data_IF_714012507311
#
_entry.id   IF_714012507311
#
_cell.length_a   1.000
_cell.length_b   1.000
_cell.length_c   1.000
_cell.angle_alpha   90.00
_cell.angle_beta   90.00
_cell.angle_gamma   90.00
#
_symmetry.space_group_name_H-M   'P 1'
#
loop_
_entity.id
_entity.type
_entity.pdbx_description
1 polymer ?
#
# COMPACT_ATOMS: atom_id res chain seq x y z
N UNK A 1 19.82 -1.55 18.14
CA UNK A 1 20.01 -1.81 16.40
C UNK A 1 19.26 -1.12 15.88
N UNK A 2 19.75 0.00 14.97
CA UNK A 2 19.06 0.55 14.08
C UNK A 2 18.36 -0.28 13.07
N UNK A 3 16.87 -0.13 12.88
CA UNK A 3 16.27 -0.97 11.90
C UNK A 3 16.83 -0.28 9.96
N UNK A 4 17.39 -0.64 9.75
CA UNK A 4 17.86 -0.61 8.46
C UNK A 4 16.46 -0.35 7.45
N UNK A 5 15.51 1.37 7.49
CA UNK A 5 14.65 1.27 7.61
C UNK A 5 14.84 0.73 5.74
N UNK A 6 13.68 0.00 5.03
CA UNK A 6 13.74 -0.28 3.67
C UNK A 6 13.12 0.84 2.98
N UNK A 7 14.38 0.88 2.28
CA UNK A 7 14.21 1.93 1.19
C UNK A 7 13.40 1.92 0.08
N UNK A 8 12.42 1.15 -0.01
CA UNK A 8 11.68 1.22 -0.74
C UNK A 8 9.94 1.49 -0.14
N UNK A 9 9.95 2.22 0.96
CA UNK A 9 9.05 3.05 1.90
C UNK A 9 9.12 4.32 2.08
N UNK A 10 8.52 5.09 1.98
CA UNK A 10 8.13 6.83 2.22
C UNK A 10 8.13 6.65 3.80
N UNK A 11 7.68 5.61 4.53
CA UNK A 11 7.52 5.73 6.08
C UNK A 11 8.18 4.38 6.39
N UNK A 12 8.52 4.50 7.91
CA UNK A 12 9.12 3.59 8.83
C UNK A 12 8.48 3.44 10.05
N UNK A 13 8.49 2.06 10.95
CA UNK A 13 8.67 1.60 12.01
C UNK A 13 8.98 2.64 13.07
N UNK A 14 8.06 3.14 13.82
CA UNK A 14 8.53 4.17 14.81
C UNK A 14 8.69 5.80 14.33
N UNK A 15 8.84 6.27 13.26
CA UNK A 15 8.59 7.66 12.22
C UNK A 15 7.53 8.37 13.57
N UNK A 16 8.09 9.57 13.88
CA UNK A 16 7.65 10.48 14.82
C UNK A 16 7.45 11.91 13.81
N UNK A 17 7.79 12.08 13.00
CA UNK A 17 8.13 13.25 12.32
C UNK A 17 7.40 13.12 10.77
N UNK A 18 6.56 13.83 10.43
CA UNK A 18 5.91 13.72 9.33
C UNK A 18 5.95 15.35 8.19
N UNK A 19 6.00 15.02 7.05
CA UNK A 19 6.04 16.04 6.10
C UNK A 19 4.86 16.84 6.47
N UNK A 20 4.38 18.01 6.05
CA UNK A 20 3.56 18.99 6.36
C UNK A 20 2.71 18.78 5.58
N UNK A 21 1.17 18.62 5.54
CA UNK A 21 0.26 18.31 5.14
C UNK A 21 0.13 17.19 4.34
N UNK A 22 1.24 16.23 4.44
CA UNK A 22 1.29 14.51 3.86
C UNK A 22 -0.22 14.07 4.28
N UNK A 23 -0.35 13.04 3.70
CA UNK A 23 -1.34 11.80 4.52
C UNK A 23 -1.34 11.23 5.77
N UNK A 24 -0.03 11.25 6.08
CA UNK A 24 -0.04 11.01 7.71
C UNK A 24 0.62 12.02 8.54
N UNK A 25 0.68 13.17 8.25
CA UNK A 25 0.64 14.33 9.10
C UNK A 25 -0.74 14.87 10.09
N UNK A 26 -0.17 14.21 11.16
CA UNK A 26 -1.01 14.25 12.58
C UNK A 26 -1.65 15.87 12.93
N UNK A 27 -0.94 16.73 12.16
CA UNK A 27 -1.41 18.26 12.45
C UNK A 27 -2.65 18.13 12.11
N UNK A 28 -3.16 17.51 10.87
CA UNK A 28 -4.30 17.71 9.82
C UNK A 28 -5.40 16.55 10.45
N UNK A 29 -6.91 17.13 10.46
CA UNK A 29 -7.74 15.77 10.54
C UNK A 29 -8.11 14.95 9.95
N UNK A 30 -7.78 15.05 8.52
CA UNK A 30 -7.62 13.74 7.51
C UNK A 30 -6.34 12.71 7.57
N UNK A 31 -4.75 13.50 8.13
CA UNK A 31 -4.06 12.60 8.62
C UNK A 31 -4.55 11.78 9.93
N UNK A 32 -5.06 12.64 10.58
CA UNK A 32 -5.41 11.46 12.48
C UNK A 32 -6.12 10.14 12.03
N UNK A 33 -6.51 10.32 11.63
CA UNK A 33 -7.93 9.63 10.46
C UNK A 33 -7.10 8.40 9.78
N UNK A 34 -6.31 9.04 8.84
CA UNK A 34 -5.33 7.70 8.16
C UNK A 34 -3.81 6.78 9.09
N UNK A 35 -3.52 8.01 10.11
CA UNK A 35 -2.75 7.14 10.95
C UNK A 35 -3.64 6.03 12.07
N UNK A 36 -4.54 6.81 12.00
CA UNK A 36 -5.49 5.83 13.58
C UNK A 36 -6.10 4.37 12.69
N UNK A 37 -5.89 4.77 11.38
CA UNK A 37 -6.27 3.36 10.32
C UNK A 37 -5.56 2.44 10.81
N UNK A 38 -4.30 2.82 10.01
CA UNK A 38 -2.74 2.35 9.02
C UNK A 38 -1.57 1.97 10.26
N UNK A 39 -1.58 3.23 10.96
CA UNK A 39 -0.19 3.14 11.35
C UNK A 39 -0.32 2.43 12.49
N UNK A 40 -0.32 0.92 12.78
CA UNK A 40 0.30 0.02 13.57
C UNK A 40 1.23 -1.39 13.44
N UNK A 41 1.26 -1.94 14.56
CA UNK A 41 2.16 -2.63 13.86
C UNK A 41 2.04 -3.85 13.09
N UNK A 42 0.89 -4.48 13.23
CA UNK A 42 0.42 -5.32 11.85
C UNK A 42 0.26 -5.12 10.28
N UNK A 43 -0.14 -3.74 10.50
CA UNK A 43 0.35 -3.21 8.98
C UNK A 43 1.82 -2.99 8.49
N UNK A 44 2.88 -2.64 9.69
CA UNK A 44 4.36 -2.90 9.17
C UNK A 44 4.75 -4.19 9.18
N UNK A 45 4.41 -4.85 10.11
CA UNK A 45 4.85 -6.42 9.28
C UNK A 45 4.19 -6.76 8.24
N UNK A 46 3.17 -6.86 7.59
CA UNK A 46 2.65 -6.74 6.41
C UNK A 46 3.39 -6.31 5.76
N UNK A 47 3.23 -4.63 5.65
CA UNK A 47 4.16 -3.86 4.87
C UNK A 47 6.21 -4.72 4.59
N UNK A 48 6.77 -5.30 5.26
CA UNK A 48 7.76 -6.51 5.63
C UNK A 48 7.71 -7.44 4.81
N UNK A 49 6.54 -7.92 4.97
CA UNK A 49 6.61 -9.53 3.85
C UNK A 49 6.24 -8.69 2.53
N UNK A 50 5.56 -8.37 2.01
CA UNK A 50 5.04 -7.36 1.00
C UNK A 50 6.59 -6.94 -0.03
N UNK A 51 7.76 -5.93 0.85
CA UNK A 51 8.77 -5.50 0.73
C UNK A 51 9.41 -6.67 0.29
N UNK A 52 9.90 -7.42 1.24
CA UNK A 52 10.74 -8.59 1.13
C UNK A 52 10.27 -9.20 -0.49
N UNK A 53 9.11 -9.96 -1.35
CA UNK A 53 8.97 -10.38 -1.46
C UNK A 53 8.98 -9.56 -3.35
N UNK A 54 8.47 -8.07 -3.36
CA UNK A 54 8.32 -7.10 -4.15
C UNK A 54 9.85 -7.07 -4.97
N UNK A 55 11.15 -7.12 -3.74
CA UNK A 55 11.95 -6.98 -3.79
C UNK A 55 12.89 -8.06 -4.99
N UNK A 56 12.54 -8.75 -4.64
CA UNK A 56 13.36 -10.05 -5.29
C UNK A 56 12.74 -10.32 -7.03
N UNK A 57 11.64 -9.72 -7.51
CA UNK A 57 11.20 -8.93 -8.77
C UNK A 57 11.16 -7.84 -8.84
N UNK A 58 11.90 -7.02 -8.37
CA UNK A 58 12.47 -5.59 -9.41
C UNK A 58 11.22 -4.39 -9.10
N UNK A 59 9.90 -5.23 -7.88
CA UNK A 59 8.74 -4.60 -8.21
C UNK A 59 9.18 -3.40 -6.58
N UNK A 60 7.97 -2.42 -7.47
CA UNK A 60 7.69 -1.36 -5.79
C UNK A 60 6.48 -1.87 -5.56
N UNK A 61 6.47 -1.48 -4.20
CA UNK A 61 5.41 -1.30 -3.47
C UNK A 61 3.84 -0.81 -3.85
N UNK A 62 3.97 0.15 -4.28
CA UNK A 62 3.07 0.89 -5.07
C UNK A 62 2.53 0.41 -6.44
N UNK A 63 3.44 -0.61 -7.64
CA UNK A 63 3.27 -1.35 -8.43
C UNK A 63 2.53 -2.31 -8.32
N UNK A 64 3.30 -3.35 -6.83
CA UNK A 64 2.66 -4.44 -7.05
C UNK A 64 0.88 -3.88 -6.14
N UNK A 65 1.08 -2.74 -5.54
CA UNK A 65 -0.77 -3.05 -4.85
C UNK A 65 -2.07 -2.13 -6.08
N UNK A 66 -1.11 -1.69 -7.44
CA UNK A 66 -2.28 -1.04 -8.41
C UNK A 66 -2.45 -2.57 -9.02
N UNK A 67 -1.16 -3.14 -9.14
CA UNK A 67 -1.55 -4.99 -10.07
C UNK A 67 -2.30 -6.04 -9.35
N UNK A 68 -2.45 -5.37 -7.96
CA UNK A 68 -3.24 -6.40 -7.13
C UNK A 68 -4.99 -6.10 -7.37
N UNK A 69 -4.84 -4.69 -7.46
CA UNK A 69 -6.15 -4.46 -6.96
C UNK A 69 -6.90 -5.12 -9.02
N UNK A 70 -5.79 -4.33 -9.70
CA UNK A 70 -6.86 -4.66 -11.20
C UNK A 70 -6.57 -6.19 -12.02
N UNK A 71 -5.61 -7.27 -11.25
CA UNK A 71 -5.71 -8.61 -11.60
C UNK A 71 -5.97 -9.34 -10.46
N UNK A 72 -5.88 -8.92 -9.41
CA UNK A 72 -6.31 -10.13 -8.36
C UNK A 72 -6.97 -10.12 -7.25
N UNK A 73 -7.82 -8.53 -7.00
CA UNK A 73 -9.28 -8.16 -6.19
C UNK A 73 -10.43 -8.72 -7.30
N UNK A 74 -11.19 -8.57 -6.24
CA UNK A 74 -12.87 -9.30 -6.48
C UNK A 74 -13.28 -8.14 -7.66
N UNK A 75 -12.76 -7.42 -7.98
CA UNK A 75 -13.14 -5.89 -8.94
C UNK A 75 -13.30 -6.50 -10.37
N UNK A 76 -14.77 -6.37 -10.75
CA UNK A 76 -15.17 -6.97 -12.29
C UNK A 76 -15.25 -5.89 -13.20
N UNK A 77 -14.72 -5.58 -13.99
CA UNK A 77 -15.37 -4.15 -15.12
C UNK A 77 -15.73 -4.22 -16.04
N UNK A 78 -16.69 -5.69 -16.24
CA UNK A 78 -18.52 -6.23 -16.70
C UNK A 78 -19.24 -5.90 -15.66
N UNK A 79 -19.18 -5.01 -14.32
CA UNK A 79 -19.92 -5.29 -13.52
C UNK A 79 -20.01 -3.14 -13.46
N UNK A 80 -19.00 -2.65 -13.99
CA UNK A 80 -18.93 -1.27 -14.17
C UNK A 80 -18.03 -0.94 -12.86
N UNK A 81 -17.28 -1.93 -12.14
CA UNK A 81 -16.40 -1.58 -11.33
C UNK A 81 -14.99 -0.85 -11.66
N UNK A 82 -14.60 0.07 -11.04
CA UNK A 82 -13.45 0.75 -11.55
C UNK A 82 -12.69 1.20 -10.07
N UNK A 83 -11.25 1.53 -10.15
CA UNK A 83 -10.29 2.05 -9.23
C UNK A 83 -10.04 3.35 -9.52
N UNK A 84 -9.88 4.53 -8.61
CA UNK A 84 -10.00 5.31 -8.06
C UNK A 84 -8.64 5.77 -7.68
N UNK A 85 -7.63 6.05 -8.44
CA UNK A 85 -6.34 6.56 -8.47
C UNK A 85 -6.28 8.11 -7.88
N UNK A 86 -5.55 8.52 -6.48
CA UNK A 86 -5.42 9.06 -6.18
C UNK A 86 -3.27 9.97 -6.40
N UNK A 87 -3.27 10.90 -6.63
CA UNK A 87 -1.54 11.23 -6.86
C UNK A 87 -1.88 12.90 -6.64
N UNK A 88 -0.72 13.18 -6.16
CA UNK A 88 0.05 14.74 -5.52
C UNK A 88 0.55 14.71 -6.34
N UNK A 89 1.23 14.82 -7.44
CA UNK A 89 1.62 15.18 -8.86
C UNK A 89 1.43 14.23 -9.78
N UNK A 90 2.28 14.97 -11.11
CA UNK A 90 1.88 14.13 -12.58
C UNK A 90 2.66 12.84 -12.85
N UNK A 91 3.74 13.26 -11.96
CA UNK A 91 4.37 12.38 -12.36
C UNK A 91 4.20 10.93 -11.31
N UNK A 92 3.66 10.89 -10.47
CA UNK A 92 2.93 10.03 -9.41
C UNK A 92 1.79 9.27 -10.21
N UNK A 93 0.88 10.15 -10.82
CA UNK A 93 -0.22 9.84 -11.86
C UNK A 93 0.19 8.83 -13.00
N UNK A 94 1.60 9.32 -13.45
CA UNK A 94 1.90 8.68 -14.90
C UNK A 94 2.24 7.45 -14.31
N UNK A 95 3.03 7.56 -13.41
CA UNK A 95 3.64 5.94 -12.80
C UNK A 95 2.60 5.04 -12.91
N UNK A 96 1.48 5.44 -12.11
CA UNK A 96 0.47 4.63 -11.15
C UNK A 96 -0.51 4.39 -12.78
N UNK A 97 -0.23 5.41 -13.40
CA UNK A 97 -0.87 4.86 -14.79
C UNK A 97 -0.60 3.58 -15.41
N UNK A 98 0.60 3.79 -15.66
CA UNK A 98 1.68 2.88 -16.38
C UNK A 98 1.42 1.63 -15.99
N UNK A 99 1.54 1.58 -14.45
CA UNK A 99 1.66 0.22 -13.82
C UNK A 99 0.34 -0.48 -13.76
N UNK A 100 -0.92 0.17 -13.71
CA UNK A 100 -1.99 -0.35 -13.98
C UNK A 100 -2.17 -1.13 -15.53
N UNK A 101 -1.05 -0.63 -16.40
CA UNK A 101 -1.30 -0.88 -17.62
C UNK A 101 -0.39 -2.60 -17.85
N UNK A 102 0.35 -2.91 -16.69
CA UNK A 102 1.40 -4.45 -16.82
C UNK A 102 0.03 -5.34 -16.22
N UNK A 103 0.53 -6.49 -16.74
CA UNK A 103 0.16 -7.48 -16.36
C UNK A 103 -0.24 -8.13 -15.06
N UNK A 104 -0.20 -9.25 -14.72
CA UNK A 104 -0.90 -10.08 -13.70
C UNK A 104 0.40 -10.15 -13.11
N UNK A 105 0.98 -10.06 -11.38
CA UNK A 105 1.73 -10.07 -10.51
C UNK A 105 2.31 -11.64 -10.71
N UNK A 106 3.79 -11.82 -10.44
CA UNK A 106 4.15 -13.37 -10.21
C UNK A 106 3.52 -13.59 -8.81
N UNK A 107 3.59 -14.94 -8.53
CA UNK A 107 2.72 -15.83 -8.19
C UNK A 107 2.93 -15.84 -6.85
N UNK A 108 4.19 -15.95 -6.06
CA UNK A 108 4.59 -15.30 -4.89
C UNK A 108 4.60 -14.39 -4.38
N UNK A 109 4.33 -13.05 -5.36
CA UNK A 109 4.32 -11.38 -4.69
C UNK A 109 2.57 -11.62 -4.52
N UNK A 110 1.79 -12.23 -5.46
CA UNK A 110 0.30 -12.45 -4.66
C UNK A 110 -0.02 -13.36 -3.34
N UNK A 111 1.02 -14.12 -3.10
CA UNK A 111 0.93 -14.92 -1.99
C UNK A 111 1.55 -14.35 -1.00
N UNK A 112 2.34 -13.79 -1.16
CA UNK A 112 2.79 -12.51 0.13
C UNK A 112 1.76 -11.35 0.52
N UNK A 113 0.89 -10.85 -0.67
CA UNK A 113 -0.20 -10.12 -0.58
C UNK A 113 -1.47 -10.85 0.11
N UNK A 114 -1.48 -11.87 -0.11
CA UNK A 114 -2.50 -13.21 0.93
C UNK A 114 -1.92 -12.94 2.23
N UNK A 115 -0.88 -13.39 2.38
CA UNK A 115 -0.36 -13.25 4.26
C UNK A 115 -0.29 -12.53 4.65
N UNK A 116 -0.14 -11.18 3.85
CA UNK A 116 0.08 -9.61 4.48
C UNK A 116 -1.80 -9.51 4.92
N UNK A 117 -2.53 -10.08 3.78
CA UNK A 117 -4.32 -9.39 4.61
C UNK A 117 -4.40 -10.24 5.63
N UNK A 118 -4.10 -11.26 5.90
CA UNK A 118 -3.86 -12.63 7.06
C UNK A 118 -3.64 -12.14 8.46
N UNK A 119 -2.42 -11.61 8.44
CA UNK A 119 -2.16 -10.77 9.20
C UNK A 119 -3.22 -8.98 9.92
N UNK A 120 -3.40 -8.45 8.74
CA UNK A 120 -4.06 -7.29 8.99
C UNK A 120 -5.41 -6.78 9.31
N UNK A 121 -6.46 -8.16 8.45
CA UNK A 121 -7.81 -8.37 8.43
C UNK A 121 -8.67 -7.98 10.03
N UNK A 122 -7.61 -8.27 10.52
CA UNK A 122 -8.38 -8.55 12.40
C UNK A 122 -8.43 -6.96 12.79
N UNK A 123 -7.64 -6.57 12.31
CA UNK A 123 -7.21 -4.88 12.94
C UNK A 123 -7.90 -4.03 11.58
N UNK A 124 -8.26 -4.73 10.31
CA UNK A 124 -8.99 -3.80 9.44
C UNK A 124 -9.91 -2.67 10.17
N UNK A 125 -10.06 -1.30 9.37
CA UNK A 125 -11.07 -0.83 10.14
C UNK A 125 -12.65 -1.14 9.56
N UNK A 126 -13.87 -0.90 10.17
CA UNK A 126 -15.33 -1.29 9.25
C UNK A 126 -15.05 0.04 7.77
N UNK A 127 -15.80 -0.09 6.78
CA UNK A 127 -16.00 0.57 5.64
C UNK A 127 -17.40 1.18 5.64
N UNK A 128 -17.98 1.34 6.85
CA UNK A 128 -19.10 1.87 6.97
C UNK A 128 -18.85 2.40 8.51
N UNK A 129 -19.38 3.69 8.70
CA UNK A 129 -20.16 4.66 9.86
C UNK A 129 -21.39 4.34 10.51
#
# INVERSE_FOLDING_TARGET
MADAGNKNLNYHRGQVEFEAGSRFDVKGRQGSVHHDRYWNDAYFNALDTICATAAKHSLTVAEVSLRWLKHHSQLQVTLGDAIIIGASNMKHLEGNLTDLDKGTLPKDVVGAMDSAWAEVKGVSPKYFH
#
